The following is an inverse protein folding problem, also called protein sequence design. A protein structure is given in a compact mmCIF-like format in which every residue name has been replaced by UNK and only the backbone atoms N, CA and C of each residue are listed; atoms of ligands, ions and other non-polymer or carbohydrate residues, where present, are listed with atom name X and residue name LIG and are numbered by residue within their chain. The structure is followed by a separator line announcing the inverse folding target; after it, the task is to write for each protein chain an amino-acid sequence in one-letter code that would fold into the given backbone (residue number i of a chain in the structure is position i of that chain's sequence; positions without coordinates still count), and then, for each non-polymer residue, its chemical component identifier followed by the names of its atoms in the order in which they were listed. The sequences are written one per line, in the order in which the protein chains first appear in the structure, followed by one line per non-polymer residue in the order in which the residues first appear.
data_IF_512196202356
#
_entry.id   IF_512196202356
#
_cell.length_a   1.000
_cell.length_b   1.000
_cell.length_c   1.000
_cell.angle_alpha   90.00
_cell.angle_beta   90.00
_cell.angle_gamma   90.00
#
_symmetry.space_group_name_H-M   'P 1'
#
loop_
_entity.id
_entity.type
_entity.pdbx_description
1 polymer ?
#
# COMPACT_ATOMS: atom_id res chain seq x y z
N UNK A 1 -1.18 25.90 5.25
CA UNK A 1 -0.32 24.73 6.05
C UNK A 1 0.90 24.88 6.53
N UNK A 2 1.42 24.64 7.96
CA UNK A 2 2.05 24.79 8.55
C UNK A 2 3.27 23.80 8.17
N UNK A 3 4.74 23.88 8.89
CA UNK A 3 5.50 23.09 8.47
C UNK A 3 5.41 21.39 8.67
N UNK A 4 4.82 21.89 10.01
CA UNK A 4 4.23 20.39 10.55
C UNK A 4 2.84 19.42 10.04
N UNK A 5 1.83 20.41 9.24
CA UNK A 5 1.07 19.86 8.43
C UNK A 5 2.13 19.16 7.14
N UNK A 6 3.02 19.83 6.56
CA UNK A 6 3.36 19.48 5.28
C UNK A 6 4.30 18.06 5.54
N UNK A 7 4.95 17.74 7.04
CA UNK A 7 5.54 16.65 7.46
C UNK A 7 4.77 15.66 7.58
N UNK A 8 3.59 15.80 8.23
CA UNK A 8 2.31 14.40 8.32
C UNK A 8 1.63 14.39 6.85
N UNK A 9 1.61 15.63 6.06
CA UNK A 9 0.84 14.71 4.30
C UNK A 9 2.35 13.92 4.08
N UNK A 10 3.54 14.40 4.04
CA UNK A 10 4.38 13.79 3.38
C UNK A 10 4.59 12.06 3.99
N UNK A 11 4.26 12.16 5.71
CA UNK A 11 4.52 10.88 6.21
C UNK A 11 3.33 10.00 5.75
N UNK A 12 1.88 10.59 5.15
CA UNK A 12 1.13 10.18 5.41
C UNK A 12 1.06 9.46 3.81
N UNK A 13 1.33 10.27 2.82
CA UNK A 13 1.94 9.99 1.54
C UNK A 13 2.67 9.06 1.01
N UNK A 14 3.61 8.59 2.37
CA UNK A 14 4.82 7.64 2.42
C UNK A 14 4.08 5.98 2.41
N UNK A 15 2.98 5.99 3.63
CA UNK A 15 2.11 5.29 3.79
C UNK A 15 1.99 4.78 2.37
N UNK A 16 0.73 6.02 2.16
CA UNK A 16 0.11 5.45 0.78
C UNK A 16 0.58 5.16 -0.55
N UNK A 17 1.79 5.29 -0.41
CA UNK A 17 3.16 4.67 -1.70
C UNK A 17 3.24 3.61 -1.48
N UNK A 18 3.70 3.20 0.21
CA UNK A 18 3.83 1.80 0.02
C UNK A 18 2.70 0.44 0.19
N UNK A 19 1.25 1.13 0.46
CA UNK A 19 0.11 0.51 0.00
C UNK A 19 0.36 0.00 -1.42
N UNK A 20 0.27 1.82 -2.31
CA UNK A 20 0.66 1.22 -3.73
C UNK A 20 0.99 0.54 -4.16
N UNK A 21 2.34 0.33 -3.61
CA UNK A 21 3.50 -0.65 -4.53
C UNK A 21 3.43 -1.90 -3.99
N UNK A 22 2.25 -2.06 -3.36
CA UNK A 22 1.77 -3.65 -2.90
C UNK A 22 0.53 -4.24 -4.11
N UNK A 23 -0.28 -3.16 -4.62
CA UNK A 23 -1.33 -3.04 -5.23
C UNK A 23 -0.62 -3.46 -7.02
N UNK A 24 -0.09 -2.63 -7.31
CA UNK A 24 0.60 -2.71 -8.66
C UNK A 24 1.32 -4.17 -9.26
N UNK A 25 1.16 -4.79 -8.04
CA UNK A 25 2.02 -6.32 -8.23
C UNK A 25 0.76 -7.60 -7.85
N UNK A 26 -0.09 -7.08 -7.38
CA UNK A 26 -1.31 -8.14 -6.82
C UNK A 26 -1.18 -9.13 -8.00
N UNK A 27 -1.58 -8.61 -9.21
CA UNK A 27 -1.66 -9.60 -10.13
C UNK A 27 -0.42 -10.60 -10.80
N UNK A 28 1.08 -9.41 -10.71
CA UNK A 28 2.04 -9.79 -11.22
C UNK A 28 2.74 -11.51 -10.65
N UNK A 29 2.89 -12.40 -11.45
CA UNK A 29 3.26 -13.74 -11.40
C UNK A 29 4.46 -13.49 -10.77
N UNK A 30 4.82 -13.94 -9.44
CA UNK A 30 6.31 -14.14 -8.28
C UNK A 30 6.63 -15.32 -8.72
N UNK A 31 6.49 -16.49 -9.21
CA UNK A 31 7.40 -17.19 -9.73
C UNK A 31 8.11 -17.20 -10.80
N UNK A 32 9.34 -17.80 -10.70
CA UNK A 32 10.26 -17.93 -11.94
C UNK A 32 10.24 -19.62 -12.67
N UNK A 33 10.16 -19.50 -13.71
CA UNK A 33 10.04 -21.41 -14.27
C UNK A 33 10.65 -22.38 -13.62
N UNK A 34 11.81 -21.99 -13.14
CA UNK A 34 12.65 -23.34 -13.08
C UNK A 34 11.32 -23.26 -10.59
N UNK A 35 10.74 -22.44 -10.21
CA UNK A 35 10.04 -23.00 -9.40
C UNK A 35 8.65 -23.02 -9.70
N UNK A 36 7.90 -23.19 -10.89
CA UNK A 36 7.59 -24.07 -11.29
C UNK A 36 7.48 -25.25 -12.32
N UNK A 37 8.48 -25.46 -12.84
CA UNK A 37 9.42 -26.76 -12.70
C UNK A 37 9.30 -27.86 -11.59
N UNK A 38 9.73 -27.20 -10.63
CA UNK A 38 10.38 -28.16 -9.70
C UNK A 38 8.89 -28.22 -8.76
N UNK A 39 7.46 -27.17 -8.82
CA UNK A 39 6.43 -27.58 -8.51
C UNK A 39 5.55 -28.89 -9.08
N UNK A 40 5.55 -28.70 -10.60
CA UNK A 40 5.18 -29.54 -11.43
C UNK A 40 5.35 -30.87 -11.12
N UNK A 41 6.93 -31.04 -10.62
CA UNK A 41 7.48 -32.51 -10.68
C UNK A 41 7.01 -32.79 -9.36
N UNK A 42 7.13 -32.34 -8.23
CA UNK A 42 6.70 -32.62 -7.14
C UNK A 42 5.65 -32.99 -6.85
N UNK A 43 4.66 -32.06 -7.49
CA UNK A 43 3.13 -31.88 -6.34
C UNK A 43 1.78 -32.06 -7.69
N UNK A 44 2.36 -31.59 -8.88
CA UNK A 44 1.68 -31.85 -9.88
C UNK A 44 0.87 -30.36 -10.62
N UNK A 45 0.78 -30.36 -11.69
CA UNK A 45 0.73 -29.10 -12.87
C UNK A 45 -0.01 -27.82 -12.31
N UNK A 46 -1.20 -28.79 -11.35
CA UNK A 46 -2.70 -28.49 -10.39
C UNK A 46 -2.11 -27.28 -9.72
N UNK A 47 -1.06 -27.39 -9.16
CA UNK A 47 -1.10 -26.80 -7.69
C UNK A 47 0.01 -25.66 -7.97
N UNK A 48 0.75 -25.19 -9.46
CA UNK A 48 1.12 -24.00 -9.81
C UNK A 48 0.22 -23.23 -9.62
N UNK A 49 -1.16 -23.14 -10.41
CA UNK A 49 -2.24 -21.61 -10.02
C UNK A 49 -2.22 -21.74 -8.80
N UNK A 50 -2.91 -22.89 -8.02
CA UNK A 50 -2.87 -22.51 -6.20
C UNK A 50 -2.03 -22.05 -5.62
N UNK A 51 -0.38 -22.22 -5.92
CA UNK A 51 -0.11 -21.27 -5.21
C UNK A 51 0.21 -20.17 -5.63
N UNK A 52 0.49 -19.62 -6.96
CA UNK A 52 -0.12 -18.33 -7.45
C UNK A 52 -1.04 -17.41 -7.02
N UNK A 53 -2.53 -18.03 -7.02
CA UNK A 53 -3.62 -17.44 -5.99
C UNK A 53 -3.34 -17.17 -5.00
N UNK A 54 -2.82 -18.61 -3.78
CA UNK A 54 -2.34 -17.95 -2.96
C UNK A 54 -1.80 -16.79 -2.06
N UNK A 55 -0.70 -16.69 -3.33
CA UNK A 55 0.21 -15.70 -3.09
C UNK A 55 -0.43 -14.62 -3.42
N UNK A 56 -1.16 -14.19 -4.23
CA UNK A 56 -1.68 -13.30 -4.78
C UNK A 56 -3.07 -12.58 -3.20
N UNK A 57 -3.75 -13.50 -2.74
CA UNK A 57 -4.14 -13.63 -1.38
C UNK A 57 -3.19 -12.83 -0.22
N UNK A 58 -2.59 -13.32 -0.38
CA UNK A 58 -1.51 -12.88 0.68
C UNK A 58 -1.00 -11.37 0.40
N UNK A 59 -0.81 -11.18 -0.53
CA UNK A 59 -0.66 -9.79 -1.26
C UNK A 59 -0.99 -9.03 -0.83
N UNK A 60 -2.63 -9.18 -1.22
CA UNK A 60 -3.72 -8.67 -0.91
C UNK A 60 -4.52 -8.22 0.75
N UNK A 61 -3.91 -9.20 0.99
CA UNK A 61 -4.23 -8.91 2.22
C UNK A 61 -2.85 -8.07 3.28
N UNK A 62 -1.84 -7.64 2.95
CA UNK A 62 -0.72 -6.69 3.29
C UNK A 62 -1.13 -5.49 2.29
N UNK A 63 -1.65 -5.73 1.66
CA UNK A 63 -2.37 -4.08 0.53
C UNK A 63 -3.52 -3.02 1.37
N UNK A 64 -4.56 -4.32 1.34
CA UNK A 64 -5.70 -3.81 2.66
C UNK A 64 -5.47 -3.26 4.35
N UNK A 65 -3.97 -4.24 4.48
CA UNK A 65 -3.70 -3.66 5.84
C UNK A 65 -2.94 -2.12 5.75
N UNK A 66 -2.38 -2.27 4.70
CA UNK A 66 -1.65 -1.12 4.43
C UNK A 66 -2.59 0.33 4.25
N UNK A 67 -3.69 -0.17 3.41
CA UNK A 67 -4.62 1.16 3.36
C UNK A 67 -5.35 1.21 4.97
N UNK A 68 -5.38 0.55 5.51
CA UNK A 68 -5.89 1.08 6.85
C UNK A 68 -4.83 1.65 7.74
N UNK A 69 -4.24 1.56 7.55
CA UNK A 69 -2.73 2.49 8.37
C UNK A 69 -2.80 4.12 7.43
N UNK A 70 -3.02 3.82 6.13
CA UNK A 70 -2.99 5.31 5.76
C UNK A 70 -4.66 6.14 6.15
N UNK A 71 -5.46 4.97 6.86
CA UNK A 71 -6.73 5.94 7.16
C UNK A 71 -6.67 6.40 8.89
N UNK A 72 -5.38 5.61 9.31
CA UNK A 72 -5.19 6.25 10.73
C UNK A 72 -3.87 7.80 10.63
N UNK A 73 -3.09 7.60 9.61
CA UNK A 73 -2.12 8.69 9.51
C UNK A 73 -3.47 10.06 8.56
N UNK A 74 -4.55 9.88 8.04
CA UNK A 74 -4.97 10.48 7.60
C UNK A 74 -6.39 11.50 8.73
N UNK A 75 -6.45 10.62 9.31
CA UNK A 75 -7.61 10.97 10.62
C UNK A 75 -6.36 11.77 11.75
N UNK A 76 -5.43 11.30 11.90
CA UNK A 76 -4.41 11.76 12.81
C UNK A 76 -3.49 13.23 12.49
N UNK A 77 -4.23 13.64 10.75
CA UNK A 77 -3.98 15.07 10.42
C UNK A 77 -4.82 15.89 10.50
N UNK A 78 -6.31 15.42 11.12
CA UNK A 78 -7.28 16.17 11.48
C UNK A 78 -8.07 16.98 10.59
N UNK A 79 -7.78 16.68 9.00
CA UNK A 79 -8.16 17.44 8.08
C UNK A 79 -8.97 16.66 7.58
N UNK A 80 -10.34 17.39 7.04
CA UNK A 80 -11.27 16.73 6.16
C UNK A 80 -11.49 17.10 4.51
N UNK A 81 -11.43 16.10 3.91
CA UNK A 81 -11.87 15.61 2.26
C UNK A 81 -12.87 15.17 2.08
N UNK A 82 -13.96 16.38 1.58
CA UNK A 82 -15.23 15.61 1.90
C UNK A 82 -15.66 14.21 0.84
N UNK A 83 -15.08 13.75 -0.33
CA UNK A 83 -15.44 12.70 -0.70
C UNK A 83 -14.01 11.35 -0.22
N UNK A 84 -13.58 11.75 0.55
CA UNK A 84 -13.01 10.84 1.23
C UNK A 84 -13.63 10.61 2.57
N UNK A 85 -14.33 11.77 3.04
CA UNK A 85 -15.36 11.64 4.32
C UNK A 85 -16.59 10.59 4.14
N UNK A 86 -17.07 10.61 2.81
CA UNK A 86 -18.27 9.73 2.55
C UNK A 86 -17.99 8.36 1.93
N UNK A 87 -16.48 8.14 1.99
CA UNK A 87 -16.29 6.50 1.85
C UNK A 87 -16.06 6.24 3.38
N UNK A 88 -15.10 6.86 4.28
CA UNK A 88 -15.51 6.54 5.44
C UNK A 88 -16.45 6.71 6.43
N UNK A 89 -17.18 6.71 6.31
CA UNK A 89 -18.79 7.20 6.66
C UNK A 89 -19.60 5.91 7.10
N UNK A 90 -18.61 4.90 5.82
CA UNK A 90 -19.19 3.63 5.76
C UNK A 90 -18.60 2.71 7.02
N UNK A 91 -18.99 3.03 8.06
CA UNK A 91 -18.42 3.00 9.50
C UNK A 91 -17.74 1.61 10.34
N UNK A 92 -18.62 0.71 9.39
CA UNK A 92 -18.48 -0.90 9.42
C UNK A 92 -16.90 -1.63 8.69
N UNK A 93 -17.51 -1.25 7.59
CA UNK A 93 -15.84 -1.70 6.75
C UNK A 93 -15.09 -0.86 7.35
N UNK A 94 -14.64 0.27 7.63
CA UNK A 94 -13.74 0.40 8.50
C UNK A 94 -12.97 0.36 9.91
N UNK A 95 -14.16 -0.37 10.45
CA UNK A 95 -13.88 -1.35 11.63
C UNK A 95 -13.65 -3.00 11.53
N UNK A 96 -13.97 -3.35 10.27
CA UNK A 96 -13.71 -4.44 9.69
C UNK A 96 -12.08 -4.43 8.67
N UNK A 97 -11.76 -3.73 8.27
CA UNK A 97 -10.54 -3.10 8.12
C UNK A 97 -9.41 -2.81 9.28
N UNK A 98 -9.69 -2.48 9.98
CA UNK A 98 -9.11 -2.39 11.28
C UNK A 98 -8.71 -3.82 11.74
N UNK A 99 -9.81 -4.54 12.01
CA UNK A 99 -9.52 -5.90 12.05
C UNK A 99 -8.89 -6.74 11.71
N UNK A 100 -8.90 -6.65 9.81
CA UNK A 100 -8.06 -7.58 9.09
C UNK A 100 -6.57 -7.10 9.35
N UNK A 101 -6.40 -6.10 9.53
CA UNK A 101 -5.15 -5.10 9.54
C UNK A 101 -4.51 -5.72 10.57
N UNK A 102 -4.96 -6.03 11.64
CA UNK A 102 -4.61 -6.74 12.94
C UNK A 102 -4.55 -8.36 12.53
N UNK A 103 -4.99 -8.47 12.16
CA UNK A 103 -5.04 -10.09 12.05
C UNK A 103 -3.62 -10.18 10.71
N UNK A 104 -3.23 -9.77 9.78
CA UNK A 104 -2.66 -9.60 9.01
C UNK A 104 -0.63 -9.48 9.70
N UNK A 105 -0.77 -8.15 10.47
CA UNK A 105 0.45 -7.94 10.95
C UNK A 105 1.02 -8.73 12.27
N UNK A 106 -0.24 -9.32 13.16
CA UNK A 106 -0.21 -9.71 14.27
C UNK A 106 -0.28 -11.52 13.92
N UNK A 107 0.76 -12.17 14.69
CA UNK A 107 0.75 -13.75 14.55
C UNK A 107 -0.63 -14.09 14.69
N UNK A 108 -1.42 -14.96 14.20
CA UNK A 108 -3.11 -15.54 14.77
C UNK A 108 -2.55 -17.61 14.54
N UNK A 109 -2.38 -17.91 15.53
CA UNK A 109 -2.65 -19.43 15.43
C UNK A 109 -3.79 -20.09 14.51
N UNK A 110 -4.74 -19.29 14.42
CA UNK A 110 -6.05 -19.94 13.52
C UNK A 110 -5.40 -19.14 11.71
N UNK A 111 -4.73 -19.81 11.03
CA UNK A 111 -4.81 -19.15 9.68
C UNK A 111 -5.98 -18.20 9.22
N UNK A 112 -7.56 -18.53 9.61
CA UNK A 112 -8.59 -18.96 9.10
C UNK A 112 -9.54 -17.90 10.02
N UNK A 113 -8.62 -16.95 10.53
CA UNK A 113 -9.20 -16.30 11.37
C UNK A 113 -10.44 -15.76 10.87
N UNK A 114 -11.80 -15.39 11.66
CA UNK A 114 -12.90 -14.68 11.71
C UNK A 114 -12.72 -13.25 11.36
N UNK A 115 -11.03 -12.45 12.15
CA UNK A 115 -10.92 -10.93 11.76
C UNK A 115 -10.17 -11.01 10.39
N UNK A 116 -9.82 -12.22 9.85
CA UNK A 116 -9.39 -11.93 8.40
C UNK A 116 -10.55 -11.98 7.45
N UNK A 117 -11.43 -13.20 7.77
CA UNK A 117 -12.51 -13.69 6.85
C UNK A 117 -13.62 -12.65 7.05
N UNK A 118 -13.89 -12.06 7.97
CA UNK A 118 -15.21 -11.34 8.25
C UNK A 118 -15.32 -9.24 7.00
N UNK A 119 -13.94 -9.19 6.89
CA UNK A 119 -14.04 -8.06 5.81
C UNK A 119 -14.22 -8.47 4.52
N UNK A 120 -13.48 -9.96 3.86
CA UNK A 120 -13.56 -10.56 2.61
C UNK A 120 -14.46 -11.03 2.16
N UNK A 121 -15.79 -11.52 3.12
CA UNK A 121 -16.84 -11.77 2.98
C UNK A 121 -17.72 -10.55 3.09
N UNK A 122 -17.69 -9.42 3.75
CA UNK A 122 -18.67 -8.39 3.79
C UNK A 122 -18.92 -7.84 2.10
N UNK A 123 -20.15 -8.04 1.69
CA UNK A 123 -20.78 -7.43 0.68
C UNK A 123 -19.66 -6.30 0.14
N UNK A 124 -19.68 -6.22 -1.21
CA UNK A 124 -18.68 -4.64 -1.52
C UNK A 124 -17.39 -4.80 -0.78
N UNK A 125 -16.89 -5.19 0.03
CA UNK A 125 -15.75 -5.03 0.60
C UNK A 125 -14.67 -4.21 -0.54
N UNK A 126 -14.66 -5.21 -1.47
CA UNK A 126 -13.73 -5.16 -2.59
C UNK A 126 -13.98 -3.79 -3.25
N UNK A 127 -15.12 -3.56 -3.38
CA UNK A 127 -15.32 -2.25 -4.25
C UNK A 127 -15.18 -0.99 -3.52
N UNK A 128 -15.69 -1.47 -2.22
CA UNK A 128 -15.16 0.06 -1.29
C UNK A 128 -14.03 0.28 -1.17
N UNK A 129 -13.00 -1.09 -0.71
CA UNK A 129 -11.61 -1.34 -0.68
C UNK A 129 -10.38 -0.27 -1.83
N UNK A 130 -11.54 -0.59 -3.08
CA UNK A 130 -10.51 0.39 -4.18
C UNK A 130 -11.07 1.67 -4.18
N UNK A 131 -12.70 1.94 -3.76
CA UNK A 131 -12.67 3.45 -4.15
C UNK A 131 -12.28 3.93 -2.63
N UNK A 132 -11.31 3.43 -1.22
CA UNK A 132 -11.05 3.89 -1.01
C UNK A 132 -9.34 4.21 -0.90
N UNK A 133 -9.32 3.65 -1.71
CA UNK A 133 -7.66 3.80 -1.92
C UNK A 133 -7.22 5.01 -3.26
N UNK A 134 -8.59 5.17 -4.39
CA UNK A 134 -8.93 6.18 -5.13
C UNK A 134 -8.91 7.82 -4.26
N UNK A 135 -9.75 7.71 -3.24
CA UNK A 135 -10.06 9.00 -2.99
C UNK A 135 -8.98 9.40 -2.08
N UNK A 136 -8.01 8.38 -1.13
CA UNK A 136 -6.72 8.59 -0.94
C UNK A 136 -6.09 9.15 -1.24
N UNK A 137 -5.90 8.91 -2.85
CA UNK A 137 -5.50 9.35 -3.89
C UNK A 137 -5.67 10.69 -4.29
N UNK A 138 -6.92 10.90 -4.51
CA UNK A 138 -7.25 12.23 -4.58
C UNK A 138 -7.19 13.34 -3.30
N UNK A 139 -7.28 13.21 -2.53
CA UNK A 139 -6.92 13.90 -1.28
C UNK A 139 -5.48 13.79 -1.14
N UNK A 140 -4.57 13.05 -1.15
CA UNK A 140 -2.77 13.79 -1.55
C UNK A 140 -2.83 14.46 -2.48
N UNK A 141 -3.04 13.80 -4.03
CA UNK A 141 -2.88 14.93 -5.03
C UNK A 141 -3.45 16.17 -5.05
N UNK A 142 -4.44 16.48 -4.06
CA UNK A 142 -5.69 17.73 -3.82
C UNK A 142 -4.48 18.68 -2.87
N UNK A 143 -3.94 17.65 -1.66
CA UNK A 143 -3.09 18.10 -0.55
C UNK A 143 -1.92 18.82 -0.45
N UNK A 144 -1.11 17.78 -1.30
CA UNK A 144 -0.07 18.09 -1.68
C UNK A 144 0.58 18.98 -2.92
N UNK A 145 1.78 20.02 -2.21
CA UNK A 145 2.17 21.21 -3.18
C UNK A 145 3.20 20.18 -4.33
N UNK A 146 2.55 19.49 -4.99
CA UNK A 146 3.45 18.89 -6.04
C UNK A 146 3.76 20.21 -7.17
N UNK A 147 3.28 20.59 -7.88
CA UNK A 147 3.55 21.46 -8.93
C UNK A 147 4.50 22.50 -8.41
N UNK A 148 4.18 23.34 -6.81
CA UNK A 148 5.30 24.03 -6.26
C UNK A 148 6.75 23.70 -5.87
N UNK A 149 6.45 22.16 -5.78
CA UNK A 149 7.67 21.12 -5.53
C UNK A 149 8.40 21.01 -6.89
N UNK A 150 7.52 20.75 -7.99
CA UNK A 150 8.80 19.99 -9.18
C UNK A 150 8.96 21.73 -9.46
N UNK A 151 8.36 23.15 -9.75
CA UNK A 151 8.83 24.19 -10.37
C UNK A 151 10.50 24.68 -9.29
N UNK A 152 10.33 24.23 -8.01
CA UNK A 152 11.40 24.27 -7.26
C UNK A 152 12.87 23.16 -7.56
N UNK A 153 12.15 21.61 -8.17
CA UNK A 153 13.23 21.01 -8.36
C UNK A 153 13.26 21.61 -9.80
N UNK A 154 13.18 21.81 -10.65
CA UNK A 154 13.50 22.19 -12.43
C UNK A 154 14.51 23.85 -11.72
N UNK A 155 14.07 24.49 -11.09
CA UNK A 155 14.80 25.40 -10.77
C UNK A 155 16.16 25.58 -9.61
N UNK A 156 16.27 24.50 -8.92
CA UNK A 156 17.41 23.96 -7.85
C UNK A 156 17.31 23.04 -8.08
N UNK A 157 17.41 22.47 -8.43
CA UNK A 157 18.09 21.00 -8.93
C UNK A 157 17.16 19.87 -8.19
N UNK A 158 17.03 18.28 -7.80
CA UNK A 158 16.86 18.06 -6.86
C UNK A 158 17.21 18.09 -5.18
N UNK A 159 16.70 17.61 -4.46
CA UNK A 159 17.06 17.75 -3.20
C UNK A 159 18.35 16.58 -2.62
N UNK A 160 19.59 17.67 -2.09
CA UNK A 160 20.76 16.70 -2.08
C UNK A 160 20.67 15.73 -0.87
N UNK A 161 20.93 14.47 -1.55
CA UNK A 161 20.50 13.39 -0.47
C UNK A 161 21.82 13.02 0.41
N UNK A 162 21.52 13.22 1.78
CA UNK A 162 22.95 13.05 2.89
C UNK A 162 23.63 12.24 3.02
N UNK A 163 25.34 12.16 2.41
CA UNK A 163 25.98 11.51 2.79
C UNK A 163 25.91 10.45 3.36
N UNK A 164 26.72 9.23 3.15
CA UNK A 164 27.05 8.43 4.31
C UNK A 164 25.76 7.47 4.37
N UNK A 165 24.38 8.02 3.61
CA UNK A 165 22.86 7.08 3.52
C UNK A 165 23.15 5.62 2.48
N UNK A 166 22.70 4.81 2.65
CA UNK A 166 22.14 3.57 1.91
C UNK A 166 21.59 4.32 0.89
N UNK A 167 21.04 5.32 1.00
CA UNK A 167 20.65 5.86 -0.73
C UNK A 167 21.66 6.60 -1.43
N UNK A 168 22.16 7.34 -0.64
CA UNK A 168 23.77 7.82 -1.12
C UNK A 168 24.84 6.76 -2.10
N UNK A 169 24.99 5.68 -1.57
CA UNK A 169 25.15 4.50 -2.16
C UNK A 169 24.82 3.74 -3.70
N UNK A 170 23.54 3.43 -3.26
CA UNK A 170 22.65 3.14 -4.45
C UNK A 170 22.69 3.92 -5.59
N UNK A 171 22.39 5.17 -5.11
CA UNK A 171 22.34 5.96 -6.36
C UNK A 171 23.81 6.30 -7.42
N UNK A 172 24.61 6.36 -6.65
CA UNK A 172 26.16 6.53 -7.20
C UNK A 172 26.45 4.84 -7.87
N UNK A 173 25.87 3.73 -7.58
CA UNK A 173 25.75 2.74 -8.44
C UNK A 173 25.43 2.61 -9.72
N UNK A 174 24.62 3.53 -10.11
CA UNK A 174 23.61 3.70 -11.52
C UNK A 174 24.68 4.76 -12.47
N UNK A 175 25.80 5.36 -11.96
CA UNK A 175 26.29 6.52 -12.51
C UNK A 175 27.14 5.91 -13.08
N UNK A 176 27.85 4.71 -12.43
CA UNK A 176 29.18 3.95 -13.03
C UNK A 176 29.36 3.27 -14.23
N UNK A 177 28.12 3.20 -15.00
CA UNK A 177 27.21 2.74 -16.03
C UNK A 177 26.88 3.05 -17.85
N UNK A 178 27.55 4.50 -17.38
CA UNK A 178 27.25 5.60 -19.01
C UNK A 178 28.81 5.96 -19.58
#
# INVERSE_FOLDING_TARGET
MTNDDLVKLAALYSHWIIADSVRVVLRQKTTTLEQEERTKKEYGAEYVPFGEHASMIYRMQVWYSLLYVAVEGYRELGKKYEPLEEVLARGEYVDLLRRYRNATFYFQADPLSEKLIAFLEKEDSEVWIHDLNKQLEAFLRHALPIKETMERVKKNGPPKIPDGTKLSTRLRIGKKQA
#
